data_IF_589115885333
#
_entry.id   IF_589115885333
#
_cell.length_a   1.000
_cell.length_b   1.000
_cell.length_c   1.000
_cell.angle_alpha   90.00
_cell.angle_beta   90.00
_cell.angle_gamma   90.00
#
_symmetry.space_group_name_H-M   'P 1'
#
loop_
_entity.id
_entity.type
_entity.pdbx_description
1 polymer ?
#
# COMPACT_ATOMS: atom_id res chain seq x y z
N UNK A 1 22.58 18.96 62.54
CA UNK A 1 21.41 19.31 61.21
C UNK A 1 20.67 18.18 61.11
N UNK A 2 19.83 18.17 61.98
CA UNK A 2 18.39 18.27 61.35
C UNK A 2 17.71 17.91 59.74
N UNK A 3 16.81 17.47 59.10
CA UNK A 3 15.55 17.42 60.14
C UNK A 3 14.94 15.96 59.59
N UNK A 4 13.93 15.36 60.12
CA UNK A 4 12.91 14.68 59.86
C UNK A 4 11.62 14.93 59.78
N UNK A 5 10.73 14.33 59.08
CA UNK A 5 9.39 14.42 58.72
C UNK A 5 8.26 14.66 57.54
N UNK A 6 7.67 13.54 57.21
CA UNK A 6 6.48 13.16 57.01
C UNK A 6 5.54 14.06 55.86
N UNK A 7 4.88 13.69 54.73
CA UNK A 7 3.77 12.59 54.64
C UNK A 7 3.50 12.40 53.92
N UNK A 8 2.19 11.27 53.74
CA UNK A 8 1.63 10.65 52.34
C UNK A 8 0.18 11.69 52.58
N UNK A 9 -0.81 11.33 51.18
CA UNK A 9 -0.69 10.72 50.25
C UNK A 9 -1.36 12.09 48.99
N UNK A 10 -1.55 12.14 47.63
CA UNK A 10 -1.88 12.96 46.68
C UNK A 10 -2.92 11.87 46.28
N UNK A 11 -4.15 11.77 46.13
CA UNK A 11 -5.11 11.06 45.74
C UNK A 11 -5.51 11.76 44.60
N UNK A 12 -5.10 11.27 43.23
CA UNK A 12 -5.53 11.71 41.81
C UNK A 12 -6.73 10.47 41.84
N UNK A 13 -8.40 11.68 41.71
CA UNK A 13 -9.86 11.17 41.22
C UNK A 13 -9.47 11.41 39.90
N UNK A 14 -10.15 10.31 39.24
CA UNK A 14 -10.19 10.31 37.91
C UNK A 14 -11.19 11.49 37.30
N UNK A 15 -11.17 12.23 36.35
CA UNK A 15 -11.76 13.16 35.53
C UNK A 15 -12.64 12.46 34.59
N UNK A 16 -14.24 12.75 34.79
CA UNK A 16 -15.11 12.58 34.00
C UNK A 16 -15.54 12.38 32.34
N UNK A 17 -15.61 11.32 31.96
CA UNK A 17 -16.12 11.38 30.48
C UNK A 17 -16.83 12.31 30.18
N UNK A 18 -16.93 12.67 29.38
CA UNK A 18 -18.42 13.83 28.93
C UNK A 18 -18.98 13.23 27.35
N UNK A 19 -19.42 12.76 27.84
CA UNK A 19 -20.54 11.99 26.86
C UNK A 19 -21.41 12.89 25.71
N UNK A 20 -20.70 13.67 24.69
CA UNK A 20 -21.37 13.95 23.84
C UNK A 20 -22.63 12.68 23.02
N UNK A 21 -23.70 12.82 23.84
CA UNK A 21 -24.96 11.98 22.85
C UNK A 21 -25.40 13.29 21.66
N UNK A 22 -25.18 12.39 20.67
CA UNK A 22 -25.87 13.38 19.41
C UNK A 22 -26.73 12.21 19.19
N UNK A 23 -28.21 12.76 19.47
CA UNK A 23 -29.28 12.16 19.39
C UNK A 23 -29.20 12.15 17.76
N UNK A 24 -29.26 10.62 17.43
CA UNK A 24 -29.84 9.96 16.10
C UNK A 24 -30.56 8.78 16.11
N UNK A 25 -31.82 9.49 15.63
CA UNK A 25 -33.01 7.96 15.60
C UNK A 25 -33.05 7.78 14.28
N UNK A 26 -32.57 7.07 13.55
CA UNK A 26 -32.77 5.87 12.25
C UNK A 26 -34.36 5.35 12.48
N UNK A 27 -35.17 6.04 11.67
CA UNK A 27 -36.56 5.84 11.00
C UNK A 27 -36.15 4.28 10.43
N UNK A 28 -36.40 3.19 11.35
CA UNK A 28 -36.26 1.77 10.50
C UNK A 28 -38.03 1.55 9.94
N UNK A 29 -38.56 1.87 8.84
CA UNK A 29 -39.50 1.40 8.04
C UNK A 29 -38.62 1.49 6.41
N UNK A 30 -38.10 0.30 6.13
CA UNK A 30 -37.92 -0.11 4.57
C UNK A 30 -37.31 -1.74 4.60
N UNK A 31 -38.27 -2.00 4.18
CA UNK A 31 -38.14 -3.73 3.97
C UNK A 31 -37.32 -3.91 2.27
N UNK A 32 -36.40 -5.24 2.73
CA UNK A 32 -35.86 -5.28 1.23
C UNK A 32 -34.31 -4.52 0.79
N UNK A 33 -32.91 -4.82 1.07
CA UNK A 33 -32.11 -5.57 0.30
C UNK A 33 -31.32 -5.71 1.14
N UNK A 34 -30.41 -6.69 1.96
CA UNK A 34 -29.40 -7.42 1.77
C UNK A 34 -28.02 -6.90 1.63
N UNK A 35 -27.35 -7.01 3.17
CA UNK A 35 -26.21 -6.61 3.17
C UNK A 35 -25.03 -6.37 2.24
N UNK A 36 -24.37 -4.68 2.86
CA UNK A 36 -23.16 -4.84 2.39
C UNK A 36 -21.97 -4.93 2.53
N UNK A 37 -21.76 -6.20 1.42
CA UNK A 37 -20.38 -6.92 1.30
C UNK A 37 -19.22 -6.24 0.79
N UNK A 38 -18.71 -5.33 1.14
CA UNK A 38 -17.29 -4.84 1.12
C UNK A 38 -16.14 -5.98 0.27
N UNK A 39 -16.75 -5.95 -0.93
CA UNK A 39 -15.92 -6.67 -1.65
C UNK A 39 -14.38 -5.90 -2.19
N UNK A 40 -13.45 -6.49 -2.02
CA UNK A 40 -12.65 -6.11 -2.65
C UNK A 40 -12.41 -5.49 -4.17
N UNK A 41 -12.09 -4.02 -4.55
CA UNK A 41 -12.81 -3.56 -5.87
C UNK A 41 -11.29 -3.58 -6.92
N UNK A 42 -10.31 -4.27 -6.18
CA UNK A 42 -8.86 -4.40 -6.74
C UNK A 42 -9.09 -6.13 -7.01
N UNK A 43 -9.09 -6.48 -8.11
CA UNK A 43 -8.99 -8.21 -8.49
C UNK A 43 -8.07 -8.39 -9.57
N UNK A 44 -7.77 -9.18 -10.02
CA UNK A 44 -6.76 -9.36 -11.12
C UNK A 44 -7.94 -9.53 -12.24
N UNK A 45 -7.74 -9.42 -13.50
CA UNK A 45 -8.36 -9.05 -14.54
C UNK A 45 -7.74 -9.50 -15.86
N UNK A 46 -8.38 -10.20 -16.84
CA UNK A 46 -8.15 -10.73 -18.15
C UNK A 46 -7.06 -9.12 -19.25
N UNK A 47 -7.65 -8.03 -18.56
CA UNK A 47 -7.06 -7.31 -19.65
C UNK A 47 -5.70 -7.05 -19.99
N UNK A 48 -5.56 -6.75 -21.01
CA UNK A 48 -4.08 -6.70 -21.69
C UNK A 48 -3.30 -5.16 -21.17
N UNK A 49 -2.47 -5.82 -20.06
CA UNK A 49 -1.00 -4.66 -19.29
C UNK A 49 -0.72 -3.33 -20.59
N UNK A 50 -0.46 -3.88 -21.83
CA UNK A 50 0.68 -3.60 -23.25
C UNK A 50 -0.78 -2.44 -23.34
N UNK A 51 -2.04 -2.87 -23.82
CA UNK A 51 -3.24 -1.94 -24.32
C UNK A 51 -3.23 -0.72 -23.22
N UNK A 52 -3.51 -1.31 -21.82
CA UNK A 52 -3.78 -0.09 -20.49
C UNK A 52 -2.30 0.74 -20.72
N UNK A 53 -1.12 0.58 -21.04
CA UNK A 53 0.03 1.42 -21.43
C UNK A 53 -0.13 2.16 -22.35
N UNK A 54 -0.35 1.79 -23.61
CA UNK A 54 -0.93 2.11 -24.95
C UNK A 54 -1.72 3.22 -24.83
N UNK A 55 -3.04 3.32 -23.95
CA UNK A 55 -4.15 4.16 -23.69
C UNK A 55 -3.84 5.22 -22.76
N UNK A 56 -3.09 5.30 -22.20
CA UNK A 56 -1.99 6.40 -21.29
C UNK A 56 -1.66 7.61 -22.79
N UNK A 57 -2.32 8.76 -22.68
CA UNK A 57 -1.95 9.95 -23.33
C UNK A 57 -1.23 10.65 -23.11
N UNK A 58 -0.49 10.63 -21.46
CA UNK A 58 0.61 11.87 -21.06
C UNK A 58 1.87 10.67 -21.16
N UNK A 59 2.74 11.19 -22.66
CA UNK A 59 4.02 10.75 -23.19
C UNK A 59 5.11 10.30 -22.36
N UNK A 60 5.30 11.03 -20.92
CA UNK A 60 5.63 10.99 -20.16
C UNK A 60 5.38 9.48 -19.02
N UNK A 61 3.89 9.94 -18.97
CA UNK A 61 3.40 8.50 -17.79
C UNK A 61 3.56 7.28 -18.96
N UNK A 62 3.12 7.32 -20.56
CA UNK A 62 3.48 6.39 -20.66
C UNK A 62 4.48 5.78 -21.08
N UNK A 63 5.51 6.04 -21.49
CA UNK A 63 6.89 5.94 -21.59
C UNK A 63 7.57 5.38 -19.80
N UNK A 64 7.36 6.52 -18.93
CA UNK A 64 8.18 5.57 -17.68
C UNK A 64 6.90 4.41 -17.37
N UNK A 65 5.95 3.89 -18.10
CA UNK A 65 4.64 2.70 -17.37
C UNK A 65 5.60 1.62 -18.35
N UNK A 66 5.99 2.02 -19.51
CA UNK A 66 6.42 1.04 -19.79
C UNK A 66 8.27 0.73 -19.31
N UNK A 67 8.83 1.63 -19.34
CA UNK A 67 10.12 1.44 -18.33
C UNK A 67 10.06 0.62 -16.60
N UNK A 68 9.08 0.97 -16.09
CA UNK A 68 8.79 0.30 -15.00
C UNK A 68 7.99 -0.92 -15.54
N UNK A 69 7.14 -1.14 -16.61
CA UNK A 69 6.81 -2.53 -16.98
C UNK A 69 8.47 -3.61 -17.28
N UNK A 70 9.39 -3.02 -17.66
CA UNK A 70 10.20 -4.17 -18.21
C UNK A 70 11.29 -4.24 -16.38
N UNK A 71 11.17 -3.32 -15.76
CA UNK A 71 11.97 -3.66 -14.40
C UNK A 71 12.25 -4.20 -13.53
N UNK A 72 10.15 -4.33 -13.71
CA UNK A 72 9.42 -5.13 -12.72
C UNK A 72 9.20 -6.81 -13.29
N UNK A 73 9.16 -6.81 -14.54
CA UNK A 73 9.43 -8.22 -15.03
C UNK A 73 10.92 -8.67 -14.89
N UNK A 74 12.07 -8.16 -15.40
CA UNK A 74 13.36 -8.32 -15.07
C UNK A 74 13.17 -8.28 -13.78
N UNK A 75 12.76 -8.01 -12.56
CA UNK A 75 13.55 -8.26 -10.77
C UNK A 75 12.82 -9.00 -10.56
N UNK A 76 11.56 -9.23 -11.01
CA UNK A 76 10.46 -10.16 -10.33
C UNK A 76 10.53 -11.60 -11.43
N UNK A 77 11.08 -11.74 -12.62
CA UNK A 77 10.71 -13.01 -13.55
C UNK A 77 9.00 -13.40 -13.95
N UNK A 78 8.48 -12.14 -12.92
CA UNK A 78 6.58 -12.77 -13.12
C UNK A 78 6.21 -12.18 -14.31
N UNK A 79 4.83 -12.40 -14.87
CA UNK A 79 4.11 -12.28 -15.69
C UNK A 79 3.47 -10.82 -15.05
N UNK A 80 3.37 -9.62 -15.94
CA UNK A 80 2.17 -8.80 -15.40
C UNK A 80 0.89 -9.37 -15.90
N UNK A 81 0.09 -8.36 -14.53
CA UNK A 81 -0.99 -8.82 -14.83
C UNK A 81 -1.94 -7.38 -14.16
N UNK A 82 -2.94 -7.39 -14.97
CA UNK A 82 -3.84 -6.49 -15.18
C UNK A 82 -4.68 -6.41 -13.21
N UNK A 83 -4.76 -5.60 -12.60
CA UNK A 83 -5.67 -5.37 -11.02
C UNK A 83 -6.43 -4.60 -10.82
N UNK A 84 -7.97 -4.79 -10.98
CA UNK A 84 -8.28 -3.63 -11.14
C UNK A 84 -8.51 -2.64 -12.50
N UNK A 85 -8.91 -1.37 -12.48
CA UNK A 85 -8.89 -0.43 -13.75
C UNK A 85 -7.38 -0.25 -14.24
N UNK A 86 -5.91 0.22 -13.51
CA UNK A 86 -5.49 0.92 -13.47
C UNK A 86 -3.77 0.68 -12.82
N UNK A 87 -3.87 -0.98 -12.23
CA UNK A 87 -2.70 -1.27 -11.44
C UNK A 87 -2.62 -2.26 -12.39
N UNK A 88 -1.08 -2.33 -12.53
CA UNK A 88 -0.14 -3.42 -13.01
C UNK A 88 0.15 -4.21 -11.53
N UNK A 89 0.11 -5.85 -11.51
CA UNK A 89 0.97 -6.37 -10.20
C UNK A 89 1.71 -7.69 -11.18
N UNK A 90 2.44 -7.99 -10.06
CA UNK A 90 3.53 -8.83 -10.24
C UNK A 90 3.18 -9.93 -9.50
N UNK A 91 3.65 -10.91 -9.50
CA UNK A 91 3.36 -12.34 -8.90
C UNK A 91 2.57 -12.77 -8.13
N UNK A 92 1.86 -13.89 -7.52
CA UNK A 92 0.62 -13.77 -6.90
C UNK A 92 1.07 -14.33 -5.65
N UNK A 93 0.22 -13.56 -4.34
CA UNK A 93 0.21 -13.96 -2.91
C UNK A 93 -0.99 -14.00 -2.57
N UNK A 94 -1.12 -15.39 -1.79
CA UNK A 94 -2.70 -15.49 -0.98
C UNK A 94 -2.21 -14.92 0.69
N UNK A 95 -2.96 -13.51 0.53
CA UNK A 95 -2.58 -13.17 1.94
C UNK A 95 -3.42 -13.27 2.60
N UNK A 96 -3.70 -13.85 3.85
CA UNK A 96 -4.13 -14.48 4.54
C UNK A 96 -4.38 -13.27 6.06
N UNK A 97 -5.43 -12.75 6.23
CA UNK A 97 -5.94 -11.71 7.25
C UNK A 97 -6.12 -12.96 8.78
N UNK A 98 -5.26 -12.29 10.21
CA UNK A 98 -5.89 -12.79 11.10
C UNK A 98 -7.27 -13.25 11.89
N UNK A 99 -8.27 -13.08 11.00
CA UNK A 99 -9.82 -13.33 10.84
C UNK A 99 -10.10 -14.37 10.03
N UNK A 100 -8.72 -15.30 9.41
CA UNK A 100 -9.25 -16.34 8.22
C UNK A 100 -9.72 -16.04 6.91
N UNK A 101 -9.87 -14.44 6.25
CA UNK A 101 -9.84 -14.49 5.20
C UNK A 101 -8.68 -14.36 4.64
N UNK A 102 -9.05 -15.50 3.64
CA UNK A 102 -7.89 -15.18 2.20
C UNK A 102 -8.25 -14.26 1.10
N UNK A 103 -7.34 -13.64 0.75
CA UNK A 103 -7.19 -13.13 -0.94
C UNK A 103 -6.03 -13.26 -1.64
N UNK A 104 -6.08 -13.24 -3.08
CA UNK A 104 -5.09 -13.04 -3.96
C UNK A 104 -4.72 -11.68 -3.70
N UNK A 105 -3.51 -11.29 -3.75
CA UNK A 105 -2.74 -10.24 -4.17
C UNK A 105 -1.14 -10.05 -4.62
N UNK A 106 -0.90 -8.91 -5.61
CA UNK A 106 0.39 -8.70 -6.30
C UNK A 106 1.22 -8.38 -5.37
N UNK A 107 2.58 -8.86 -4.96
CA UNK A 107 3.83 -8.83 -3.57
C UNK A 107 4.39 -7.46 -4.65
N UNK A 108 4.40 -7.07 -5.39
CA UNK A 108 4.96 -5.34 -5.91
C UNK A 108 3.76 -5.29 -7.51
N UNK A 109 4.16 -4.25 -8.02
CA UNK A 109 3.35 -3.69 -9.01
C UNK A 109 3.49 -2.35 -8.77
N UNK A 110 2.62 -1.31 -9.84
CA UNK A 110 2.71 0.20 -9.86
C UNK A 110 1.40 0.31 -10.83
N UNK A 111 1.17 1.89 -10.79
CA UNK A 111 0.20 2.65 -11.18
C UNK A 111 0.51 3.46 -11.84
N UNK A 112 0.32 4.09 -13.04
CA UNK A 112 1.06 5.43 -13.64
C UNK A 112 -0.28 6.29 -14.10
N UNK A 113 -0.77 6.94 -12.67
CA UNK A 113 -1.71 7.83 -12.42
C UNK A 113 -1.50 8.98 -13.11
N UNK A 114 -2.37 10.10 -13.38
CA UNK A 114 -2.46 11.11 -13.99
C UNK A 114 -1.25 12.29 -13.10
N UNK A 115 -1.35 11.83 -12.25
CA UNK A 115 -0.34 13.25 -11.10
C UNK A 115 0.89 12.23 -11.13
N UNK A 116 0.83 11.29 -10.59
CA UNK A 116 2.00 10.59 -10.07
C UNK A 116 2.05 9.19 -10.10
N UNK A 117 3.44 8.12 -10.56
CA UNK A 117 3.28 7.00 -10.44
C UNK A 117 3.08 6.53 -9.07
N UNK A 118 2.23 5.54 -9.04
CA UNK A 118 2.06 5.08 -7.45
C UNK A 118 3.19 3.41 -7.77
N UNK A 119 3.65 3.49 -6.73
CA UNK A 119 5.05 2.06 -6.55
C UNK A 119 4.13 1.39 -5.64
N UNK A 120 3.98 -0.15 -5.51
CA UNK A 120 2.94 -0.80 -4.58
C UNK A 120 4.68 -1.98 -4.33
N UNK A 121 4.94 -1.94 -3.29
CA UNK A 121 6.31 -3.04 -2.52
C UNK A 121 5.88 -3.65 -1.08
N UNK A 122 6.20 -4.75 -1.02
CA UNK A 122 5.72 -5.36 -0.44
C UNK A 122 7.29 -5.66 1.02
N UNK A 123 7.71 -4.59 1.54
CA UNK A 123 8.69 -3.98 2.72
C UNK A 123 7.87 -3.01 3.89
N UNK A 124 8.17 -3.58 5.26
CA UNK A 124 8.01 -3.69 6.20
C UNK A 124 9.17 -1.87 6.22
N UNK A 125 8.26 -0.93 7.37
CA UNK A 125 8.88 0.25 7.42
C UNK A 125 10.71 0.18 7.62
N UNK A 126 11.37 -0.83 8.11
CA UNK A 126 12.74 -1.32 8.67
C UNK A 126 13.27 -1.71 7.60
N UNK A 127 12.83 -2.54 6.78
CA UNK A 127 13.43 -2.65 5.62
C UNK A 127 13.09 -1.52 4.53
N UNK A 128 12.46 -0.61 4.17
CA UNK A 128 12.32 0.22 2.98
C UNK A 128 13.03 1.40 3.45
N UNK A 129 13.13 1.83 4.52
CA UNK A 129 13.90 3.30 4.72
C UNK A 129 15.67 3.24 4.22
N UNK A 130 16.20 2.30 4.31
CA UNK A 130 17.47 2.35 3.57
C UNK A 130 17.62 2.57 1.83
N UNK A 131 16.63 2.06 1.68
CA UNK A 131 15.87 2.46 -0.02
C UNK A 131 15.89 3.93 -0.33
N UNK A 132 14.88 4.16 0.68
CA UNK A 132 14.57 5.51 0.74
C UNK A 132 15.33 6.77 0.51
N UNK A 133 16.55 6.42 1.11
CA UNK A 133 17.26 7.37 1.69
C UNK A 133 18.14 7.59 1.14
N UNK A 134 18.65 7.08 -0.41
CA UNK A 134 19.17 6.60 -1.77
C UNK A 134 18.20 6.64 -2.70
N UNK A 135 16.65 6.49 -3.07
CA UNK A 135 15.87 6.50 -3.93
C UNK A 135 16.29 7.85 -4.98
N UNK A 136 16.01 9.04 -4.44
CA UNK A 136 15.92 10.51 -4.86
C UNK A 136 14.76 10.93 -4.44
N UNK A 137 13.91 11.52 -5.42
CA UNK A 137 12.57 12.23 -4.90
C UNK A 137 11.13 11.48 -5.16
N UNK A 138 10.90 11.24 -3.89
CA UNK A 138 9.30 10.51 -3.83
C UNK A 138 8.76 11.29 -2.91
N UNK A 139 7.47 10.66 -2.42
CA UNK A 139 6.94 10.41 -1.32
C UNK A 139 5.85 9.74 -0.76
N UNK A 140 6.10 9.61 0.17
CA UNK A 140 5.81 8.09 1.16
C UNK A 140 3.99 8.72 1.81
N UNK A 141 3.27 7.42 1.68
CA UNK A 141 2.39 7.39 1.67
C UNK A 141 2.32 6.28 2.80
N UNK A 142 0.97 5.57 3.65
CA UNK A 142 0.93 4.32 4.07
C UNK A 142 0.70 3.09 4.09
N UNK A 143 0.79 3.31 2.37
CA UNK A 143 1.06 1.95 1.16
C UNK A 143 1.29 1.97 0.18
N UNK A 144 2.16 3.15 -0.27
CA UNK A 144 2.47 3.50 -1.34
C UNK A 144 3.76 4.30 -1.54
N UNK A 145 5.00 4.53 -2.43
CA UNK A 145 5.46 4.95 -2.67
C UNK A 145 5.31 6.21 -4.04
N UNK A 146 4.98 7.27 -3.60
CA UNK A 146 4.41 8.11 -5.01
C UNK A 146 5.84 8.77 -5.78
N UNK A 147 6.28 8.57 -7.04
CA UNK A 147 7.04 8.86 -7.75
C UNK A 147 6.53 9.52 -8.61
N UNK A 148 7.11 11.09 -9.23
CA UNK A 148 6.96 11.69 -10.11
C UNK A 148 6.90 11.02 -11.44
N UNK A 149 8.33 10.83 -12.10
CA UNK A 149 8.81 10.30 -13.21
C UNK A 149 10.17 9.47 -12.97
N UNK A 150 10.23 8.93 -13.66
CA UNK A 150 11.96 7.56 -13.43
C UNK A 150 12.92 8.22 -13.28
N UNK A 151 13.14 9.46 -13.96
CA UNK A 151 14.23 10.16 -14.09
C UNK A 151 14.48 11.24 -12.68
N UNK A 152 13.40 11.31 -11.82
CA UNK A 152 13.70 11.39 -10.69
C UNK A 152 14.69 10.93 -9.25
N UNK A 153 14.38 9.34 -9.99
CA UNK A 153 14.88 8.71 -8.99
C UNK A 153 16.03 7.51 -9.64
N UNK A 154 16.81 7.29 -8.24
CA UNK A 154 17.88 6.20 -8.93
C UNK A 154 17.54 4.89 -9.42
N UNK A 155 17.95 4.56 -10.43
CA UNK A 155 16.75 3.03 -11.08
C UNK A 155 17.56 2.26 -10.47
N UNK A 156 18.75 2.29 -10.21
CA UNK A 156 20.00 0.85 -9.50
C UNK A 156 18.89 0.44 -8.09
N UNK A 157 18.82 1.63 -7.32
CA UNK A 157 18.71 1.52 -5.77
C UNK A 157 17.04 1.26 -6.07
N UNK A 158 16.17 1.68 -6.87
CA UNK A 158 14.49 1.02 -7.14
C UNK A 158 15.08 -0.60 -7.85
N UNK A 159 15.60 -0.84 -8.80
CA UNK A 159 15.77 -2.16 -8.82
C UNK A 159 16.15 -3.29 -7.48
N UNK A 160 17.40 -2.92 -6.94
CA UNK A 160 16.99 -3.96 -5.39
C UNK A 160 16.40 -3.77 -4.97
N UNK A 161 15.49 -2.47 -4.47
CA UNK A 161 14.02 -2.19 -3.57
C UNK A 161 13.36 -3.40 -4.00
N UNK A 162 12.69 -3.72 -5.44
CA UNK A 162 11.78 -4.33 -6.04
C UNK A 162 12.31 -5.69 -5.61
N UNK A 163 13.78 -6.07 -6.07
CA UNK A 163 14.01 -7.72 -6.10
C UNK A 163 14.14 -8.11 -4.14
N UNK A 164 14.47 -7.06 -3.69
CA UNK A 164 14.38 -7.10 -2.32
C UNK A 164 13.17 -8.08 -1.71
N UNK A 165 11.87 -7.00 -2.16
CA UNK A 165 10.48 -6.98 -1.58
C UNK A 165 10.22 -8.52 -1.86
N UNK A 166 10.39 -8.73 -3.24
CA UNK A 166 9.71 -10.30 -4.19
C UNK A 166 10.79 -11.10 -3.22
N UNK A 167 11.75 -11.33 -2.98
CA UNK A 167 12.75 -12.49 -2.27
C UNK A 167 12.19 -12.44 -0.83
N UNK A 168 11.85 -11.65 -0.12
CA UNK A 168 11.21 -11.41 1.24
C UNK A 168 10.19 -12.23 0.97
N UNK A 169 8.79 -11.91 0.15
CA UNK A 169 7.81 -12.56 0.04
C UNK A 169 7.74 -13.98 -0.08
N UNK A 170 8.75 -14.45 -1.11
CA UNK A 170 8.35 -15.73 -1.31
C UNK A 170 9.59 -16.99 -0.42
N UNK A 171 10.65 -16.33 0.19
CA UNK A 171 11.38 -16.96 1.51
C UNK A 171 10.06 -16.67 2.66
N UNK A 172 9.45 -15.68 3.25
CA UNK A 172 8.85 -16.12 4.18
C UNK A 172 7.63 -16.94 4.08
N UNK A 173 7.49 -17.68 2.86
CA UNK A 173 6.25 -18.45 2.44
C UNK A 173 6.84 -20.03 2.32
N UNK A 174 8.22 -20.51 2.43
CA UNK A 174 8.71 -21.75 2.88
C UNK A 174 9.03 -22.06 4.30
#
# INVERSE_FOLDING_TARGET
MECIGNTHPISIKPQKKSTFLVNYKPNFNNPTNTEFMSELKTKATNESVTDFLDSIEHPTRKADGFLLLKIFQEETGEKPVMWGPSIVGFGKFNYKYSSGKEMDWFPVGFSPRKQSLSIYIMLSKEEIEPYLAKLGKFKKSKGCIYINKMSDVNEEIFREMIRTSINLVYNNNQ
#
